data_IF_786583785040
#
_entry.id   IF_786583785040
#
_cell.length_a   1.000
_cell.length_b   1.000
_cell.length_c   1.000
_cell.angle_alpha   90.00
_cell.angle_beta   90.00
_cell.angle_gamma   90.00
#
_symmetry.space_group_name_H-M   'P 1'
#
loop_
_entity.id
_entity.type
_entity.pdbx_description
1 polymer ?
#
# COMPACT_ATOMS: atom_id res chain seq x y z
N UNK A 1 -13.07 42.52 -55.16
CA UNK A 1 -12.16 42.62 -54.86
C UNK A 1 -11.93 41.11 -53.90
N UNK A 2 -11.20 39.89 -54.21
CA UNK A 2 -11.06 39.19 -53.22
C UNK A 2 -9.89 39.57 -51.72
N UNK A 3 -10.68 39.78 -50.91
CA UNK A 3 -9.47 40.20 -49.58
C UNK A 3 -8.84 38.58 -48.87
N UNK A 4 -7.84 38.45 -49.23
CA UNK A 4 -7.37 37.18 -48.61
C UNK A 4 -7.41 37.85 -47.26
N UNK A 5 -7.78 36.80 -46.42
CA UNK A 5 -7.93 37.09 -45.09
C UNK A 5 -6.41 36.69 -44.27
N UNK A 6 -5.45 37.30 -44.66
CA UNK A 6 -4.51 36.71 -44.05
C UNK A 6 -4.24 37.00 -42.56
N UNK A 7 -4.72 36.57 -41.85
CA UNK A 7 -4.07 36.28 -40.23
C UNK A 7 -2.79 36.02 -40.12
N UNK A 8 -1.81 37.08 -39.84
CA UNK A 8 -0.97 36.63 -39.71
C UNK A 8 -0.78 35.81 -38.20
N UNK A 9 -0.19 34.83 -38.12
CA UNK A 9 -0.25 34.10 -36.95
C UNK A 9 0.11 35.20 -35.33
N UNK A 10 -0.20 35.30 -34.60
CA UNK A 10 0.15 35.64 -33.73
C UNK A 10 1.19 35.48 -32.76
N UNK A 11 2.31 36.03 -32.32
CA UNK A 11 3.38 35.08 -31.74
C UNK A 11 2.81 34.39 -30.60
N UNK A 12 2.00 34.76 -29.84
CA UNK A 12 1.57 33.44 -29.07
C UNK A 12 0.91 32.04 -29.74
N UNK A 13 -0.13 32.42 -30.53
CA UNK A 13 -0.53 30.72 -31.44
C UNK A 13 1.05 30.15 -31.81
N UNK A 14 2.16 30.74 -32.07
CA UNK A 14 2.85 29.86 -32.49
C UNK A 14 3.52 28.94 -30.92
N UNK A 15 3.46 30.22 -30.02
CA UNK A 15 4.21 29.48 -28.82
C UNK A 15 3.26 28.33 -28.27
N UNK A 16 1.96 28.09 -28.46
CA UNK A 16 0.54 27.48 -27.87
C UNK A 16 0.90 26.78 -28.36
N UNK A 17 1.08 26.49 -29.77
CA UNK A 17 1.27 25.21 -31.03
C UNK A 17 2.93 24.32 -30.60
N UNK A 18 3.58 25.03 -30.56
CA UNK A 18 5.01 24.82 -29.90
C UNK A 18 5.01 23.92 -27.81
N UNK A 19 4.22 24.47 -27.76
CA UNK A 19 4.04 23.44 -26.56
C UNK A 19 3.21 22.41 -26.09
N UNK A 20 2.08 22.36 -27.24
CA UNK A 20 1.09 21.04 -27.39
C UNK A 20 2.01 20.27 -28.29
N UNK A 21 2.75 20.72 -29.52
CA UNK A 21 3.83 19.58 -29.84
C UNK A 21 4.66 18.82 -28.68
N UNK A 22 5.61 19.74 -28.35
CA UNK A 22 6.31 19.47 -26.90
C UNK A 22 5.55 18.28 -26.45
N UNK A 23 4.02 18.49 -25.51
CA UNK A 23 3.50 18.28 -24.46
C UNK A 23 3.28 16.72 -25.21
N UNK A 24 2.78 16.55 -27.01
CA UNK A 24 2.76 15.27 -27.38
C UNK A 24 3.51 14.27 -27.49
N UNK A 25 4.53 14.98 -27.57
CA UNK A 25 6.41 14.19 -27.95
C UNK A 25 6.37 13.75 -26.80
N UNK A 26 6.41 14.44 -25.64
CA UNK A 26 6.50 14.10 -24.01
C UNK A 26 5.81 12.43 -23.72
N UNK A 27 4.42 13.37 -23.50
CA UNK A 27 3.57 12.04 -23.23
C UNK A 27 3.56 10.73 -24.40
N UNK A 28 4.27 10.61 -25.38
CA UNK A 28 4.35 9.19 -25.82
C UNK A 28 5.49 8.70 -25.39
N UNK A 29 6.58 9.28 -24.87
CA UNK A 29 7.86 8.08 -24.36
C UNK A 29 7.81 8.58 -22.98
N UNK A 30 7.22 9.09 -22.28
CA UNK A 30 7.00 8.93 -20.72
C UNK A 30 5.49 8.45 -19.77
N UNK A 31 6.53 8.02 -19.06
CA UNK A 31 5.14 7.32 -17.53
C UNK A 31 4.87 8.19 -16.94
N UNK A 32 4.96 9.46 -16.90
CA UNK A 32 4.83 10.08 -15.72
C UNK A 32 3.35 10.98 -16.12
N UNK A 33 2.83 11.09 -14.73
CA UNK A 33 1.19 10.93 -15.00
C UNK A 33 0.96 12.80 -15.99
N UNK A 34 0.33 13.01 -16.83
CA UNK A 34 -0.09 13.55 -17.93
C UNK A 34 -0.02 15.28 -16.80
N UNK A 35 -0.80 15.25 -15.71
CA UNK A 35 -1.34 16.33 -14.76
C UNK A 35 -0.07 16.72 -14.83
N UNK A 36 1.45 16.45 -14.25
CA UNK A 36 2.83 16.75 -13.68
C UNK A 36 3.58 17.23 -15.11
N UNK A 37 3.12 16.37 -16.23
CA UNK A 37 4.01 16.91 -17.37
C UNK A 37 3.81 18.41 -17.77
N UNK A 38 2.24 18.42 -17.66
CA UNK A 38 1.19 19.29 -18.51
C UNK A 38 1.64 20.53 -17.29
N UNK A 39 1.35 20.49 -16.19
CA UNK A 39 1.98 21.52 -15.11
C UNK A 39 3.32 22.11 -14.76
N UNK A 40 4.15 21.14 -15.09
CA UNK A 40 5.84 21.57 -15.16
C UNK A 40 6.00 22.55 -16.59
N UNK A 41 5.35 21.73 -17.66
CA UNK A 41 5.64 22.31 -18.81
C UNK A 41 5.09 23.83 -18.97
N UNK A 42 4.03 24.13 -18.17
CA UNK A 42 3.28 25.13 -17.96
C UNK A 42 3.41 26.42 -17.35
N UNK A 43 4.25 25.51 -16.31
CA UNK A 43 5.47 26.51 -15.15
C UNK A 43 6.37 27.27 -15.87
N UNK A 44 6.98 26.22 -16.49
CA UNK A 44 8.22 26.86 -17.52
C UNK A 44 7.71 28.08 -18.82
N UNK A 45 6.43 27.40 -19.01
CA UNK A 45 6.11 28.88 -20.02
C UNK A 45 5.79 29.97 -19.06
N UNK A 46 5.10 30.06 -18.48
CA UNK A 46 4.54 31.18 -17.66
C UNK A 46 5.71 31.88 -17.46
N UNK A 47 6.72 31.03 -16.22
CA UNK A 47 8.08 31.91 -15.67
C UNK A 47 8.87 32.84 -16.80
N UNK A 48 8.86 32.25 -18.19
CA UNK A 48 9.72 32.53 -19.47
C UNK A 48 8.45 33.99 -19.87
N UNK A 49 7.13 33.78 -19.81
CA UNK A 49 6.54 34.73 -20.41
C UNK A 49 5.83 36.23 -19.02
N UNK A 50 6.75 36.09 -18.04
CA UNK A 50 6.04 36.88 -16.97
C UNK A 50 6.81 37.92 -16.85
N UNK A 51 7.64 37.76 -18.12
CA UNK A 51 8.29 39.52 -18.67
C UNK A 51 7.40 40.46 -19.66
N UNK A 52 6.10 39.20 -20.18
CA UNK A 52 5.27 39.92 -20.98
C UNK A 52 3.70 39.84 -20.74
N UNK A 53 3.07 41.16 -20.83
CA UNK A 53 1.71 41.25 -20.33
C UNK A 53 0.71 39.90 -21.42
N UNK A 54 0.90 38.68 -21.53
CA UNK A 54 0.90 38.28 -22.56
C UNK A 54 -0.09 36.88 -22.01
N UNK A 55 -0.18 36.60 -20.63
CA UNK A 55 -0.44 35.24 -19.75
C UNK A 55 -1.54 34.78 -20.13
N UNK A 56 -2.54 35.89 -19.88
CA UNK A 56 -4.08 35.86 -20.12
C UNK A 56 -4.93 34.80 -21.60
N UNK A 57 -3.62 34.96 -22.56
CA UNK A 57 -4.36 34.59 -23.74
C UNK A 57 -3.51 33.28 -23.99
N UNK A 58 -2.59 32.40 -22.99
CA UNK A 58 -2.25 31.26 -23.23
C UNK A 58 -3.65 30.45 -22.36
N UNK A 59 -4.00 29.14 -22.98
CA UNK A 59 -4.22 27.95 -22.72
C UNK A 59 -3.96 27.40 -21.34
N UNK A 60 -5.39 27.56 -20.39
CA UNK A 60 -5.29 26.73 -19.30
C UNK A 60 -4.60 25.59 -18.92
N UNK A 61 -4.08 25.41 -18.16
CA UNK A 61 -3.65 23.48 -17.60
C UNK A 61 -4.97 22.52 -18.56
N UNK A 62 -6.01 22.69 -18.19
CA UNK A 62 -7.00 21.85 -18.38
C UNK A 62 -7.39 21.50 -19.44
N UNK A 63 -7.32 22.71 -20.19
CA UNK A 63 -7.60 22.82 -21.75
C UNK A 63 -6.19 22.15 -22.26
N UNK A 64 -5.07 21.89 -21.85
CA UNK A 64 -3.89 21.61 -22.66
C UNK A 64 -3.23 19.76 -22.06
N UNK A 65 -4.08 19.45 -20.86
CA UNK A 65 -4.44 18.31 -20.55
C UNK A 65 -5.34 17.35 -21.48
N UNK A 66 -6.35 17.66 -22.09
CA UNK A 66 -6.90 17.13 -23.24
C UNK A 66 -6.62 16.61 -24.46
N UNK A 67 -5.55 17.50 -25.42
CA UNK A 67 -4.72 16.95 -25.87
C UNK A 67 -3.94 16.21 -26.01
N UNK A 68 -3.20 15.80 -24.84
CA UNK A 68 -1.93 15.37 -24.11
C UNK A 68 -2.23 13.70 -23.75
N UNK A 69 -3.80 13.39 -23.32
CA UNK A 69 -4.11 12.63 -22.72
C UNK A 69 -5.09 11.77 -24.35
N UNK A 70 -5.49 12.60 -25.31
CA UNK A 70 -5.76 11.75 -26.59
C UNK A 70 -4.60 11.44 -27.03
N UNK A 71 -3.32 12.10 -27.18
CA UNK A 71 -1.85 11.25 -27.57
C UNK A 71 -2.01 10.45 -27.29
N UNK A 72 -1.37 10.43 -25.50
CA UNK A 72 -1.32 9.62 -25.23
C UNK A 72 -1.51 7.56 -25.83
N UNK A 73 -3.27 8.40 -25.23
CA UNK A 73 -4.57 6.82 -25.83
C UNK A 73 -4.38 6.50 -27.24
N UNK A 74 -3.80 7.08 -28.08
CA UNK A 74 -3.42 6.52 -29.50
C UNK A 74 -2.16 5.66 -29.25
N UNK A 75 -1.28 5.76 -28.74
CA UNK A 75 0.20 4.40 -28.35
C UNK A 75 -0.04 3.81 -27.17
N UNK A 76 -1.30 3.66 -26.33
CA UNK A 76 -1.74 2.79 -25.46
C UNK A 76 -2.88 1.87 -25.80
N UNK A 77 -3.13 0.81 -25.52
CA UNK A 77 -4.51 0.03 -26.33
C UNK A 77 -5.37 0.60 -25.30
N UNK A 78 -6.75 -0.04 -25.82
CA UNK A 78 -7.95 0.31 -25.51
C UNK A 78 -8.06 0.06 -23.71
N UNK A 79 -8.58 0.72 -22.96
CA UNK A 79 -9.00 0.68 -21.57
C UNK A 79 -10.03 -0.60 -21.31
N UNK A 80 -9.31 -1.49 -20.44
CA UNK A 80 -10.03 -2.95 -20.62
C UNK A 80 -11.07 -2.63 -19.42
N UNK A 81 -12.31 -3.06 -20.04
CA UNK A 81 -13.45 -2.97 -19.46
C UNK A 81 -13.87 -4.29 -18.40
N UNK A 82 -13.30 -5.30 -18.43
CA UNK A 82 -13.18 -6.97 -18.28
C UNK A 82 -11.40 -7.56 -18.31
N UNK A 83 -11.27 -8.30 -17.40
CA UNK A 83 -10.09 -8.87 -17.66
C UNK A 83 -9.77 -9.31 -18.84
N UNK A 84 -11.15 -10.13 -19.57
CA UNK A 84 -10.68 -10.62 -21.04
C UNK A 84 -9.99 -9.65 -21.92
N UNK A 85 -10.64 -8.51 -21.49
CA UNK A 85 -10.18 -7.11 -22.78
C UNK A 85 -8.77 -6.79 -22.57
N UNK A 86 -8.23 -7.52 -21.45
CA UNK A 86 -6.56 -7.36 -21.11
C UNK A 86 -5.78 -7.49 -22.67
N UNK A 87 -4.90 -7.37 -23.55
CA UNK A 87 -4.23 -7.92 -24.56
C UNK A 87 -3.39 -9.35 -23.74
N UNK A 88 -3.35 -10.29 -24.82
CA UNK A 88 -2.69 -12.05 -24.39
C UNK A 88 -1.57 -11.98 -25.71
N UNK A 89 -0.38 -12.08 -25.68
CA UNK A 89 0.93 -11.45 -24.46
C UNK A 89 0.68 -10.02 -23.90
N UNK A 90 0.65 -9.48 -22.52
CA UNK A 90 0.65 -8.34 -22.21
C UNK A 90 1.70 -7.60 -23.31
N UNK A 91 1.35 -6.61 -23.47
CA UNK A 91 2.15 -4.67 -24.18
C UNK A 91 3.11 -5.18 -23.63
N UNK A 92 4.41 -5.42 -24.55
CA UNK A 92 6.16 -5.08 -24.58
C UNK A 92 6.10 -3.91 -23.66
N UNK A 93 5.38 -2.66 -23.69
CA UNK A 93 5.98 -1.46 -23.21
C UNK A 93 5.37 -1.71 -21.73
N UNK A 94 4.86 -2.17 -21.12
CA UNK A 94 4.22 -2.54 -19.98
C UNK A 94 4.81 -3.60 -19.14
N UNK A 95 5.96 -4.62 -20.12
CA UNK A 95 6.45 -5.49 -19.55
C UNK A 95 7.92 -5.42 -18.71
N UNK A 96 8.27 -3.84 -19.19
CA UNK A 96 9.71 -3.34 -19.16
C UNK A 96 9.90 -2.47 -17.99
N UNK A 97 11.20 -2.82 -17.22
CA UNK A 97 11.05 -1.74 -15.90
C UNK A 97 11.50 -0.11 -16.88
N UNK A 98 11.78 0.83 -16.13
CA UNK A 98 12.31 2.03 -16.51
C UNK A 98 13.74 1.83 -17.48
N UNK A 99 14.09 1.03 -16.66
CA UNK A 99 15.89 0.55 -17.47
C UNK A 99 15.83 0.11 -18.41
N UNK A 100 14.19 -0.86 -19.37
CA UNK A 100 14.24 -1.66 -19.66
C UNK A 100 14.68 -3.09 -19.64
N UNK A 101 14.80 -3.68 -18.33
CA UNK A 101 14.74 -4.92 -18.02
C UNK A 101 13.60 -5.81 -17.68
N UNK A 102 13.39 -6.58 -17.95
CA UNK A 102 12.07 -7.92 -17.31
C UNK A 102 11.03 -6.96 -16.09
N UNK A 103 9.91 -6.95 -16.14
CA UNK A 103 9.59 -6.56 -15.25
C UNK A 103 7.87 -7.84 -14.44
N UNK A 104 7.20 -7.98 -15.78
CA UNK A 104 6.09 -8.79 -15.90
C UNK A 104 6.73 -10.09 -15.83
N UNK A 105 6.69 -10.02 -14.39
CA UNK A 105 7.35 -12.31 -13.98
C UNK A 105 6.33 -12.92 -14.23
N UNK A 106 4.90 -12.71 -14.53
CA UNK A 106 3.94 -13.99 -14.28
C UNK A 106 2.92 -13.15 -15.29
N UNK A 107 2.14 -13.58 -16.42
CA UNK A 107 0.81 -13.29 -17.33
C UNK A 107 0.44 -14.70 -17.34
N UNK A 108 -1.17 -15.11 -16.68
CA UNK A 108 -1.54 -16.28 -16.69
C UNK A 108 -2.76 -16.40 -16.19
N UNK A 109 -2.99 -17.68 -15.45
CA UNK A 109 -4.25 -18.16 -14.89
C UNK A 109 -3.88 -18.68 -13.34
N UNK A 110 -4.14 -17.12 -12.61
CA UNK A 110 -4.58 -17.63 -11.10
C UNK A 110 -5.58 -17.88 -10.83
N UNK A 111 -6.21 -19.00 -10.12
CA UNK A 111 -7.27 -19.53 -9.90
C UNK A 111 -7.92 -19.77 -10.90
N UNK A 112 -9.22 -19.51 -11.12
CA UNK A 112 -10.10 -19.40 -12.20
C UNK A 112 -10.00 -18.39 -12.66
N UNK A 113 -9.18 -17.09 -13.23
CA UNK A 113 -9.12 -15.98 -13.27
C UNK A 113 -7.51 -15.68 -14.13
N UNK A 114 -7.19 -14.77 -14.86
CA UNK A 114 -6.25 -13.89 -15.07
C UNK A 114 -5.39 -13.31 -14.00
N UNK A 115 -4.43 -13.39 -13.71
CA UNK A 115 -3.58 -12.57 -12.84
C UNK A 115 -1.89 -12.13 -13.34
N UNK A 116 -1.08 -10.94 -12.77
CA UNK A 116 -0.25 -10.20 -13.55
C UNK A 116 0.30 -10.49 -12.60
N UNK A 117 1.88 -10.39 -12.10
CA UNK A 117 2.78 -10.67 -11.27
C UNK A 117 4.05 -9.31 -11.84
N UNK A 118 4.20 -8.50 -11.26
CA UNK A 118 5.88 -7.93 -11.59
C UNK A 118 6.56 -7.81 -9.89
N UNK A 119 7.61 -7.79 -10.68
CA UNK A 119 8.90 -7.68 -10.29
C UNK A 119 10.35 -7.81 -10.64
N UNK A 120 11.10 -7.20 -10.29
CA UNK A 120 12.41 -7.64 -11.28
C UNK A 120 13.18 -8.19 -10.53
N UNK A 121 14.47 -8.70 -11.68
CA UNK A 121 15.15 -10.05 -11.28
C UNK A 121 16.02 -9.46 -9.92
N UNK A 122 16.36 -8.19 -9.70
CA UNK A 122 16.84 -7.72 -8.60
C UNK A 122 15.87 -7.49 -7.16
N UNK A 123 14.86 -6.81 -7.75
CA UNK A 123 13.56 -7.47 -6.66
C UNK A 123 13.49 -8.30 -5.81
N UNK A 124 13.46 -9.77 -7.07
CA UNK A 124 13.26 -11.13 -6.41
C UNK A 124 14.77 -11.05 -5.66
N UNK A 125 15.90 -11.02 -5.95
CA UNK A 125 17.05 -11.99 -5.17
C UNK A 125 17.05 -11.37 -3.99
N UNK A 126 17.13 -9.60 -4.03
CA UNK A 126 16.72 -8.75 -2.71
C UNK A 126 15.48 -9.28 -1.65
N UNK A 127 14.33 -10.06 -2.20
CA UNK A 127 13.29 -10.60 -1.35
C UNK A 127 13.42 -11.84 -0.77
N UNK A 128 14.18 -12.63 -1.90
CA UNK A 128 15.17 -13.68 -1.06
C UNK A 128 15.60 -13.75 -0.20
N UNK A 129 16.65 -12.43 0.05
CA UNK A 129 17.51 -12.78 1.39
C UNK A 129 17.20 -12.05 2.59
N UNK A 130 15.93 -11.97 2.10
CA UNK A 130 15.03 -10.91 3.23
C UNK A 130 14.32 -12.13 4.47
N UNK A 131 14.78 -12.09 5.67
CA UNK A 131 14.37 -12.55 6.62
C UNK A 131 13.07 -12.57 7.30
N UNK A 132 12.39 -11.02 6.58
CA UNK A 132 11.21 -10.54 7.36
C UNK A 132 10.11 -10.01 5.83
N UNK A 133 9.30 -10.39 5.86
CA UNK A 133 7.92 -9.77 4.58
C UNK A 133 6.90 -9.55 5.54
N UNK A 134 6.58 -7.87 4.66
CA UNK A 134 5.27 -7.81 4.53
C UNK A 134 4.63 -8.07 3.18
N UNK A 135 3.11 -8.31 3.83
CA UNK A 135 2.42 -8.51 2.59
C UNK A 135 0.97 -7.64 2.97
N UNK A 136 0.36 -7.30 2.03
CA UNK A 136 -1.06 -6.68 1.72
C UNK A 136 -1.49 -5.97 1.05
N UNK A 137 -3.01 -6.33 0.82
CA UNK A 137 -3.61 -6.28 -0.30
C UNK A 137 -4.50 -4.84 0.14
N UNK A 138 -4.17 -3.94 -1.70
CA UNK A 138 -4.95 -2.75 -1.28
C UNK A 138 -5.81 -2.69 -2.44
N UNK A 139 -7.51 -2.17 -2.44
CA UNK A 139 -8.55 -2.26 -3.02
C UNK A 139 -8.60 -1.24 -3.60
N UNK A 140 -8.51 0.28 -3.27
CA UNK A 140 -8.88 1.65 -3.53
C UNK A 140 -8.17 2.18 -4.74
N UNK A 141 -6.93 1.45 -4.84
CA UNK A 141 -6.03 2.05 -6.10
C UNK A 141 -5.97 0.70 -7.27
N UNK A 142 -6.44 -0.47 -7.10
CA UNK A 142 -6.91 -1.28 -8.16
C UNK A 142 -7.55 -0.69 -9.74
N UNK A 143 -6.76 -1.18 -10.63
CA UNK A 143 -7.53 -1.58 -11.48
C UNK A 143 -8.93 -1.68 -11.55
N UNK A 144 -10.11 -1.00 -12.87
CA UNK A 144 -10.93 -1.30 -12.09
C UNK A 144 -11.49 -3.31 -12.75
N UNK A 145 -10.88 -3.46 -13.50
CA UNK A 145 -10.63 -4.77 -13.95
C UNK A 145 -10.07 -5.87 -13.13
N UNK A 146 -9.51 -5.34 -11.72
CA UNK A 146 -8.71 -6.35 -10.83
C UNK A 146 -9.28 -5.92 -9.59
N UNK A 147 -9.70 -7.21 -8.53
CA UNK A 147 -10.36 -6.87 -7.27
C UNK A 147 -9.23 -6.41 -6.56
N UNK A 148 -8.09 -6.57 -6.50
CA UNK A 148 -6.92 -5.76 -5.83
C UNK A 148 -5.60 -5.90 -6.03
N UNK A 149 -5.04 -5.26 -5.62
CA UNK A 149 -3.17 -5.23 -5.73
C UNK A 149 -2.86 -6.05 -4.60
N UNK A 150 -2.33 -6.53 -4.99
CA UNK A 150 -1.47 -7.43 -4.17
C UNK A 150 0.25 -7.28 -3.78
N UNK A 151 0.94 -6.57 -2.96
CA UNK A 151 2.06 -6.33 -2.54
C UNK A 151 2.80 -7.17 -1.86
N UNK A 152 4.18 -7.65 -1.66
CA UNK A 152 4.94 -7.93 -0.77
C UNK A 152 6.15 -7.33 -0.51
N UNK A 153 6.58 -6.69 0.58
CA UNK A 153 7.38 -5.94 0.74
C UNK A 153 8.66 -7.16 1.54
N UNK A 154 10.06 -6.59 1.43
CA UNK A 154 10.96 -7.14 1.75
C UNK A 154 11.61 -5.93 2.96
N UNK A 155 11.43 -6.41 4.16
CA UNK A 155 11.80 -5.87 5.32
C UNK A 155 13.24 -5.94 5.88
N UNK A 156 14.09 -4.77 6.17
CA UNK A 156 15.33 -4.96 6.70
C UNK A 156 15.54 -3.60 7.42
N UNK A 157 16.30 -3.87 8.81
CA UNK A 157 16.83 -2.27 9.61
C UNK A 157 15.83 -1.48 9.79
N UNK A 158 14.14 -1.74 9.80
CA UNK A 158 13.65 -0.33 9.85
C UNK A 158 13.35 0.31 8.29
N UNK A 159 13.36 -0.26 7.35
CA UNK A 159 13.31 -0.04 6.15
C UNK A 159 12.17 -1.07 5.33
N UNK A 160 11.06 -0.99 4.88
CA UNK A 160 10.41 -1.68 4.46
C UNK A 160 10.25 -1.44 2.75
N UNK A 161 10.79 -2.06 1.92
CA UNK A 161 10.79 -2.14 0.35
C UNK A 161 9.94 -3.25 -0.23
N UNK A 162 8.88 -2.47 -1.15
CA UNK A 162 8.56 -3.11 -1.69
C UNK A 162 9.01 -3.58 -2.91
N UNK A 163 8.96 -5.14 -3.54
CA UNK A 163 9.92 -6.19 -4.42
C UNK A 163 8.63 -6.84 -5.38
N UNK A 164 7.03 -6.91 -4.61
CA UNK A 164 6.55 -8.09 -5.30
C UNK A 164 5.09 -7.00 -5.77
N UNK A 165 4.62 -6.90 -6.92
CA UNK A 165 3.34 -6.20 -7.09
C UNK A 165 2.08 -7.76 -7.97
N UNK A 166 1.18 -7.48 -7.52
CA UNK A 166 0.43 -8.57 -8.01
C UNK A 166 -0.79 -8.08 -8.39
N UNK A 167 -1.55 -8.28 -9.80
CA UNK A 167 -2.95 -7.52 -10.05
C UNK A 167 -3.69 -9.41 -9.86
N UNK A 168 -4.96 -9.05 -9.12
CA UNK A 168 -5.44 -10.42 -8.97
C UNK A 168 -7.02 -9.98 -8.75
N UNK A 169 -8.24 -11.31 -9.37
CA UNK A 169 -9.13 -10.79 -9.29
C UNK A 169 -10.43 -10.86 -8.27
N UNK A 170 -9.51 -11.71 -7.69
CA UNK A 170 -10.52 -12.15 -6.29
C UNK A 170 -9.59 -11.89 -4.79
N UNK A 171 -9.89 -12.69 -3.45
CA UNK A 171 -9.38 -12.92 -2.17
C UNK A 171 -9.55 -14.61 -2.04
N UNK A 172 -9.71 -15.73 -3.49
CA UNK A 172 -10.06 -17.16 -2.75
C UNK A 172 -9.21 -17.57 -2.16
N UNK A 173 -8.79 -18.72 -1.90
CA UNK A 173 -7.50 -19.40 -1.30
C UNK A 173 -6.42 -20.22 -2.60
N UNK A 174 -7.49 -20.54 -3.68
CA UNK A 174 -6.98 -20.80 -4.84
C UNK A 174 -5.85 -19.93 -5.59
N UNK A 175 -6.40 -18.98 -5.57
CA UNK A 175 -5.79 -17.72 -6.00
C UNK A 175 -4.42 -16.86 -5.43
N UNK A 176 -4.63 -17.17 -4.26
CA UNK A 176 -3.37 -17.15 -3.28
C UNK A 176 -2.36 -18.24 -3.69
N UNK A 177 -3.04 -19.16 -3.68
CA UNK A 177 -2.05 -20.56 -3.91
C UNK A 177 -1.31 -20.46 -5.25
N UNK A 178 -1.77 -20.29 -6.13
CA UNK A 178 -1.16 -20.17 -7.22
C UNK A 178 -0.20 -18.98 -7.47
N UNK A 179 -0.93 -17.39 -6.59
CA UNK A 179 0.50 -16.84 -6.42
C UNK A 179 1.52 -16.94 -5.94
N UNK A 180 1.18 -17.53 -4.82
CA UNK A 180 2.46 -17.47 -4.00
C UNK A 180 3.16 -18.97 -4.14
N UNK A 181 2.91 -20.08 -4.96
CA UNK A 181 3.67 -21.18 -5.61
C UNK A 181 4.35 -20.33 -7.14
N UNK A 182 4.00 -20.02 -7.98
CA UNK A 182 4.40 -19.07 -8.74
C UNK A 182 5.53 -18.25 -8.53
N UNK A 183 5.54 -17.45 -7.57
CA UNK A 183 5.98 -16.35 -7.04
C UNK A 183 7.12 -17.40 -6.26
N UNK A 184 6.86 -18.83 -5.41
CA UNK A 184 8.44 -19.30 -4.80
C UNK A 184 9.02 -20.04 -5.86
N UNK A 185 8.15 -20.42 -7.01
CA UNK A 185 9.22 -20.75 -8.18
C UNK A 185 9.94 -19.81 -8.84
N UNK A 186 9.71 -18.44 -8.98
CA UNK A 186 10.57 -17.95 -9.50
C UNK A 186 11.24 -17.46 -8.42
N UNK A 187 11.44 -17.16 -7.41
CA UNK A 187 12.87 -16.97 -6.37
C UNK A 187 13.70 -18.22 -6.54
N UNK A 188 12.66 -19.34 -6.17
CA UNK A 188 14.02 -20.67 -6.82
C UNK A 188 14.82 -20.43 -7.73
N UNK A 189 14.17 -19.95 -9.20
CA UNK A 189 14.69 -19.81 -10.12
C UNK A 189 15.95 -18.60 -10.00
N UNK A 190 15.81 -18.03 -9.60
CA UNK A 190 16.41 -16.43 -9.70
C UNK A 190 17.32 -17.03 -8.61
N UNK A 191 17.29 -17.19 -7.46
CA UNK A 191 18.41 -16.94 -5.91
C UNK A 191 18.42 -18.66 -5.74
N UNK A 192 17.64 -19.51 -6.00
CA UNK A 192 17.84 -21.05 -5.02
C UNK A 192 18.32 -20.91 -3.78
N UNK A 193 17.53 -19.87 -3.36
CA UNK A 193 17.05 -19.93 -1.75
C UNK A 193 15.93 -18.68 -1.54
N UNK A 194 15.25 -18.82 -0.43
CA UNK A 194 14.17 -18.22 0.30
C UNK A 194 14.91 -18.17 1.94
N UNK A 195 15.34 -17.12 2.38
CA UNK A 195 15.82 -16.68 3.95
C UNK A 195 14.86 -16.23 4.55
N UNK A 196 13.47 -16.46 4.16
CA UNK A 196 12.46 -16.04 4.69
C UNK A 196 12.08 -16.71 6.30
N UNK A 197 12.30 -16.10 7.45
CA UNK A 197 11.76 -16.49 8.64
C UNK A 197 10.36 -16.61 9.09
N UNK A 198 10.29 -14.68 8.60
CA UNK A 198 8.80 -14.58 9.33
C UNK A 198 8.18 -13.93 8.49
N UNK A 199 6.49 -13.53 7.87
CA UNK A 199 5.98 -12.78 7.21
C UNK A 199 4.63 -12.33 8.29
N UNK A 200 4.87 -11.19 7.47
CA UNK A 200 3.24 -10.28 8.68
C UNK A 200 1.95 -10.01 7.32
N UNK A 201 1.41 -10.29 7.62
CA UNK A 201 0.16 -10.30 7.14
C UNK A 201 -1.16 -9.96 7.64
N UNK A 202 -2.10 -8.97 6.71
CA UNK A 202 -3.33 -9.21 7.21
C UNK A 202 -4.63 -10.29 7.68
N UNK A 203 -5.22 -10.41 8.14
CA UNK A 203 -5.82 -11.54 9.26
C UNK A 203 -6.56 -12.37 7.56
N UNK A 204 -6.52 -12.29 6.87
CA UNK A 204 -6.96 -12.99 5.73
C UNK A 204 -6.86 -14.58 6.10
N UNK A 205 -7.78 -14.95 6.40
CA UNK A 205 -7.50 -16.97 6.20
C UNK A 205 -7.11 -17.45 5.10
N UNK A 206 -7.47 -17.00 3.96
CA UNK A 206 -6.86 -17.35 2.85
C UNK A 206 -5.22 -17.61 2.80
N UNK A 207 -4.69 -16.41 3.08
CA UNK A 207 -3.41 -16.31 2.71
C UNK A 207 -2.48 -16.81 3.59
N UNK A 208 -3.07 -17.30 5.12
CA UNK A 208 -2.68 -17.69 6.00
C UNK A 208 -2.46 -19.29 5.79
N UNK A 209 -3.46 -19.91 5.47
CA UNK A 209 -3.47 -21.47 5.01
C UNK A 209 -2.79 -21.56 3.93
N UNK A 210 -2.41 -20.88 2.68
CA UNK A 210 -1.20 -21.04 1.90
C UNK A 210 -0.18 -21.47 2.29
N UNK A 211 -0.03 -20.13 3.38
CA UNK A 211 1.72 -19.95 4.29
C UNK A 211 1.87 -21.28 4.65
N UNK A 212 0.90 -21.93 5.75
CA UNK A 212 0.78 -23.23 6.21
C UNK A 212 1.36 -23.97 5.45
N UNK A 213 0.63 -24.17 4.60
CA UNK A 213 0.74 -25.56 3.42
C UNK A 213 1.88 -25.15 2.56
N UNK A 214 2.60 -24.04 2.19
CA UNK A 214 3.48 -24.36 1.16
C UNK A 214 5.10 -23.36 2.03
N UNK A 215 4.76 -22.56 3.14
CA UNK A 215 6.34 -22.52 3.58
C UNK A 215 5.69 -22.86 5.35
N UNK A 216 6.15 -24.42 5.61
CA UNK A 216 5.61 -24.30 6.88
C UNK A 216 6.59 -24.04 8.22
N UNK A 217 7.67 -23.85 7.75
CA UNK A 217 8.71 -23.52 8.37
C UNK A 217 8.56 -21.77 8.98
N UNK A 218 8.18 -21.21 8.00
CA UNK A 218 7.80 -20.03 8.32
C UNK A 218 6.53 -19.04 8.89
N UNK A 219 6.94 -18.26 10.17
CA UNK A 219 6.18 -17.72 11.25
C UNK A 219 4.84 -17.08 10.02
N UNK A 220 4.09 -16.78 10.52
CA UNK A 220 2.89 -16.12 10.36
C UNK A 220 2.34 -15.25 11.18
N UNK A 221 3.20 -14.09 11.05
CA UNK A 221 2.71 -12.87 12.34
C UNK A 221 1.40 -12.18 11.64
N UNK A 222 0.20 -11.72 12.63
CA UNK A 222 -1.14 -11.09 11.97
C UNK A 222 -0.12 -8.99 12.37
N UNK A 223 -1.19 -8.44 11.33
CA UNK A 223 -0.51 -6.83 11.51
C UNK A 223 -1.21 -6.48 12.58
N UNK A 224 -0.15 -5.57 13.62
CA UNK A 224 -0.76 -5.08 14.65
C UNK A 224 -1.94 -3.77 14.44
N UNK A 225 -1.86 -2.95 13.48
CA UNK A 225 -2.27 -2.23 13.02
C UNK A 225 -3.71 -2.77 12.57
N UNK A 226 -4.03 -3.26 11.47
CA UNK A 226 -5.21 -4.09 11.06
C UNK A 226 -5.57 -4.79 12.19
N UNK A 227 -5.24 -5.48 13.42
CA UNK A 227 -5.96 -6.07 14.60
C UNK A 227 -6.66 -4.70 15.13
N UNK A 228 -5.59 -3.88 15.31
CA UNK A 228 -6.56 -2.30 16.27
C UNK A 228 -7.54 -1.58 15.61
N UNK A 229 -7.15 -1.53 14.55
CA UNK A 229 -8.75 -1.07 13.46
C UNK A 229 -9.81 -2.04 13.94
N UNK A 230 -9.83 -3.08 13.55
CA UNK A 230 -10.56 -4.38 13.65
C UNK A 230 -11.29 -4.35 14.84
N UNK A 231 -10.38 -4.10 15.89
CA UNK A 231 -10.98 -3.70 17.39
C UNK A 231 -12.21 -2.67 17.54
N UNK A 232 -11.47 -1.51 16.94
CA UNK A 232 -11.87 -0.35 17.22
C UNK A 232 -13.11 0.00 16.45
N UNK A 233 -13.33 -1.11 15.21
CA UNK A 233 -14.49 -0.62 14.27
C UNK A 233 -15.58 -1.43 15.64
N UNK A 234 -15.45 -2.72 15.99
CA UNK A 234 -16.35 -3.43 16.85
C UNK A 234 -16.35 -2.54 17.94
N UNK A 235 -15.34 -1.83 18.60
CA UNK A 235 -16.05 -0.79 19.83
C UNK A 235 -16.71 -0.07 19.19
N UNK A 236 -16.81 0.51 18.04
CA UNK A 236 -17.76 1.70 17.53
C UNK A 236 -18.99 0.85 17.51
N UNK A 237 -18.98 -0.59 16.78
CA UNK A 237 -20.32 -0.79 16.76
C UNK A 237 -21.36 -0.95 17.43
N UNK A 238 -20.34 -1.41 18.99
CA UNK A 238 -21.24 -1.78 20.22
C UNK A 238 -21.20 -0.34 21.38
N UNK A 239 -21.84 0.72 20.52
CA UNK A 239 -21.90 1.96 20.25
C UNK A 239 -20.73 2.92 21.51
N UNK A 240 -19.64 2.47 21.56
CA UNK A 240 -18.63 3.15 22.50
C UNK A 240 -17.56 4.06 22.33
N UNK A 241 -17.86 4.38 20.94
CA UNK A 241 -17.33 5.67 20.06
C UNK A 241 -17.59 7.02 21.29
N UNK A 242 -18.73 7.41 21.63
CA UNK A 242 -18.97 8.53 22.31
C UNK A 242 -17.96 8.08 23.97
N UNK A 243 -17.90 7.24 24.01
CA UNK A 243 -17.30 7.00 25.51
C UNK A 243 -16.09 7.10 25.22
N UNK A 244 -15.28 6.38 24.01
CA UNK A 244 -14.05 6.72 24.02
C UNK A 244 -13.68 8.01 23.10
N UNK A 245 -14.48 9.03 22.88
CA UNK A 245 -14.16 10.32 22.66
C UNK A 245 -14.36 11.11 23.96
N UNK A 246 -15.12 10.73 25.24
CA UNK A 246 -15.49 11.47 26.05
C UNK A 246 -15.02 11.04 27.40
N UNK A 247 -14.18 9.86 27.55
CA UNK A 247 -14.06 9.44 28.89
C UNK A 247 -12.57 8.62 28.91
N UNK A 248 -11.81 9.09 29.43
CA UNK A 248 -10.49 8.75 29.17
C UNK A 248 -9.85 7.36 30.07
N UNK A 249 -10.72 6.81 30.99
CA UNK A 249 -10.67 5.88 31.53
C UNK A 249 -10.75 4.44 30.55
N UNK A 250 -12.40 4.97 29.62
CA UNK A 250 -12.48 4.13 28.42
C UNK A 250 -11.30 3.98 27.35
N UNK A 251 -10.65 5.36 26.74
CA UNK A 251 -9.88 4.74 25.38
C UNK A 251 -8.93 4.52 26.39
N UNK A 252 -8.05 4.30 27.76
CA UNK A 252 -7.25 3.73 28.09
C UNK A 252 -7.52 2.23 28.17
N UNK A 253 -8.75 2.22 28.79
CA UNK A 253 -8.93 0.80 28.86
C UNK A 253 -8.73 0.32 27.22
N UNK A 254 -9.34 0.31 26.18
CA UNK A 254 -9.62 0.05 24.54
C UNK A 254 -8.13 0.03 24.50
N UNK A 255 -7.16 0.95 24.88
CA UNK A 255 -5.99 0.82 24.39
C UNK A 255 -5.14 -0.30 24.85
N UNK A 256 -5.31 -0.05 26.11
CA UNK A 256 -4.71 -1.48 26.92
C UNK A 256 -5.00 -3.08 26.47
N UNK A 257 -6.37 -2.85 26.25
CA UNK A 257 -6.99 -4.43 25.75
C UNK A 257 -6.25 -4.72 24.14
N UNK A 258 -6.53 -3.62 23.20
CA UNK A 258 -5.29 -3.79 22.28
C UNK A 258 -4.39 -4.01 22.27
N UNK A 259 -3.15 -3.97 23.17
CA UNK A 259 -1.92 -4.69 23.46
C UNK A 259 -2.09 -5.76 24.61
N UNK A 260 -3.25 -6.60 24.51
CA UNK A 260 -2.99 -7.90 24.70
C UNK A 260 -2.51 -8.89 23.92
N UNK A 261 -2.93 -8.39 22.83
CA UNK A 261 -2.30 -9.04 21.43
C UNK A 261 -0.58 -9.30 21.33
N UNK A 262 0.11 -8.88 22.16
CA UNK A 262 1.41 -8.21 22.53
C UNK A 262 2.09 -9.29 23.52
N UNK A 263 1.11 -9.86 24.17
CA UNK A 263 1.81 -10.62 24.87
C UNK A 263 1.66 -12.20 24.92
N UNK A 264 2.30 -13.17 25.55
CA UNK A 264 2.65 -14.44 24.73
C UNK A 264 0.88 -15.34 25.43
N UNK A 265 0.93 -16.31 24.52
CA UNK A 265 -0.21 -16.77 24.37
C UNK A 265 -1.19 -17.18 25.96
N UNK A 266 -0.15 -17.86 26.70
CA UNK A 266 -0.29 -18.15 27.58
C UNK A 266 -1.21 -17.08 28.83
N UNK A 267 -0.53 -16.19 29.25
CA UNK A 267 -0.81 -14.96 29.72
C UNK A 267 -2.05 -14.20 29.49
N UNK A 268 -2.33 -14.61 28.02
CA UNK A 268 -3.24 -13.45 27.33
C UNK A 268 -5.15 -13.28 28.03
N UNK A 269 -4.99 -14.61 28.40
CA UNK A 269 -6.45 -15.12 29.31
C UNK A 269 -6.79 -14.47 30.52
N UNK A 270 -5.49 -14.43 31.12
CA UNK A 270 -5.37 -13.66 32.83
C UNK A 270 -5.43 -12.37 32.45
N UNK A 271 -4.86 -11.90 31.45
CA UNK A 271 -4.58 -9.97 31.27
C UNK A 271 -5.75 -9.71 30.50
N UNK A 272 -7.29 -10.41 30.13
CA UNK A 272 -8.14 -10.16 29.90
C UNK A 272 -9.41 -10.28 30.79
N UNK A 273 -9.20 -11.18 31.72
CA UNK A 273 -10.09 -10.93 32.88
C UNK A 273 -9.76 -10.00 34.08
N UNK A 274 -8.29 -9.50 33.90
CA UNK A 274 -7.86 -8.65 34.75
C UNK A 274 -8.42 -7.31 34.35
N UNK A 275 -8.63 -7.29 33.27
CA UNK A 275 -8.78 -5.97 32.60
C UNK A 275 -10.58 -5.81 32.27
N UNK A 276 -11.35 -6.77 32.32
CA UNK A 276 -12.85 -7.41 32.83
C UNK A 276 -12.60 -6.68 34.10
N UNK A 277 -12.49 -6.43 34.88
CA UNK A 277 -12.21 -6.27 36.30
C UNK A 277 -12.76 -4.69 36.51
N UNK A 278 -11.51 -4.29 35.78
CA UNK A 278 -11.09 -2.63 36.11
C UNK A 278 -12.34 -2.06 35.27
N UNK A 279 -13.29 -2.04 34.97
CA UNK A 279 -14.01 -1.26 33.87
C UNK A 279 -15.64 -0.97 34.80
N UNK A 280 -16.11 0.06 34.41
CA UNK A 280 -17.19 1.00 35.26
C UNK A 280 -18.07 0.10 35.04
N UNK A 281 -19.05 0.22 35.89
CA UNK A 281 -20.49 -0.63 35.58
C UNK A 281 -21.58 0.31 34.76
N UNK A 282 -21.59 1.73 34.40
CA UNK A 282 -21.80 2.16 33.33
C UNK A 282 -21.86 2.03 31.37
N UNK A 283 -20.71 1.21 31.52
CA UNK A 283 -20.71 0.12 30.40
C UNK A 283 -20.56 -1.42 30.26
N UNK A 284 -20.78 -1.40 31.21
CA UNK A 284 -20.59 -3.19 31.21
C UNK A 284 -20.86 -3.90 30.21
N UNK A 285 -22.31 -3.76 29.55
CA UNK A 285 -23.40 -4.41 28.86
C UNK A 285 -22.12 -4.36 27.28
N UNK A 286 -22.65 -2.93 27.08
CA UNK A 286 -21.62 -2.86 25.65
C UNK A 286 -20.07 -3.56 25.83
N UNK A 287 -19.25 -3.21 27.11
CA UNK A 287 -17.89 -3.98 27.04
C UNK A 287 -18.01 -5.45 26.88
N UNK A 288 -19.51 -6.10 27.69
CA UNK A 288 -19.39 -7.75 27.76
C UNK A 288 -19.82 -8.12 25.76
N UNK A 289 -20.65 -7.00 25.47
CA UNK A 289 -20.53 -7.77 23.86
C UNK A 289 -19.29 -7.86 22.90
N UNK A 290 -18.59 -6.78 23.45
CA UNK A 290 -17.53 -6.33 22.70
C UNK A 290 -16.36 -7.61 22.75
N UNK A 291 -16.35 -7.70 24.01
CA UNK A 291 -15.10 -9.09 24.85
C UNK A 291 -16.03 -10.38 24.42
N UNK A 292 -17.25 -10.85 24.37
CA UNK A 292 -17.92 -11.82 23.76
C UNK A 292 -17.51 -11.99 22.17
N UNK A 293 -17.56 -10.78 21.41
CA UNK A 293 -16.83 -10.29 19.99
C UNK A 293 -15.94 -11.33 19.98
N UNK A 294 -14.64 -10.41 21.14
CA UNK A 294 -13.39 -11.24 21.30
C UNK A 294 -12.84 -12.53 21.14
N UNK A 295 -14.12 -12.86 22.13
CA UNK A 295 -14.02 -14.42 22.79
C UNK A 295 -14.36 -15.58 21.18
N UNK A 296 -15.46 -14.64 20.82
CA UNK A 296 -16.03 -16.18 19.64
C UNK A 296 -15.82 -15.70 18.13
N UNK A 297 -14.30 -14.49 18.33
CA UNK A 297 -13.78 -14.79 16.65
C UNK A 297 -12.59 -14.79 16.92
N UNK A 298 -11.95 -16.32 16.79
CA UNK A 298 -10.85 -16.64 15.97
C UNK A 298 -11.41 -16.93 14.91
N UNK A 299 -11.32 -15.89 13.92
CA UNK A 299 -11.82 -15.98 12.31
C UNK A 299 -12.61 -15.69 11.91
N UNK A 300 -13.57 -14.33 11.32
CA UNK A 300 -13.69 -14.02 10.00
C UNK A 300 -14.45 -12.57 10.00
N UNK A 301 -14.01 -12.23 8.51
CA UNK A 301 -14.67 -11.21 7.76
C UNK A 301 -15.08 -10.04 7.39
N UNK A 302 -15.55 -9.04 6.14
CA UNK A 302 -15.93 -8.63 5.68
C UNK A 302 -15.63 -6.62 5.88
N UNK A 303 -15.61 -6.22 4.69
CA UNK A 303 -16.08 -5.19 3.56
C UNK A 303 -16.51 -4.29 4.31
N UNK A 304 -16.38 -2.87 4.11
CA UNK A 304 -16.46 -1.72 3.28
C UNK A 304 -16.53 -0.36 3.64
N UNK A 305 -15.59 0.32 3.14
CA UNK A 305 -15.93 1.60 2.82
C UNK A 305 -14.75 2.18 2.02
N UNK A 306 -14.62 3.12 0.94
CA UNK A 306 -13.92 3.97 0.43
C UNK A 306 -14.13 5.24 -0.40
N UNK A 307 -13.86 6.24 -0.52
CA UNK A 307 -14.61 7.51 -1.13
C UNK A 307 -13.96 8.34 -2.39
N UNK A 308 -13.22 7.22 -3.44
CA UNK A 308 -13.03 7.60 -4.58
C UNK A 308 -12.47 6.78 -5.74
N UNK A 309 -12.28 6.33 -6.88
CA UNK A 309 -12.38 5.49 -7.58
C UNK A 309 -10.47 5.00 -8.55
N UNK A 310 -10.45 3.95 -8.10
CA UNK A 310 -9.83 3.21 -9.47
C UNK A 310 -8.98 4.05 -10.44
N UNK A 311 -7.58 4.31 -10.38
CA UNK A 311 -6.62 4.51 -11.94
C UNK A 311 -6.83 3.64 -12.76
N UNK A 312 -6.46 4.39 -14.19
CA UNK A 312 -6.11 3.15 -15.76
C UNK A 312 -5.22 1.85 -15.08
N UNK A 313 -5.48 1.04 -16.16
CA UNK A 313 -4.35 -0.19 -15.77
C UNK A 313 -2.62 0.55 -16.05
N UNK A 314 -2.58 1.35 -16.63
CA UNK A 314 -1.66 1.54 -17.82
C UNK A 314 -1.11 2.42 -16.89
N UNK A 315 -1.36 3.60 -16.45
CA UNK A 315 -0.97 4.29 -15.38
C UNK A 315 -0.61 4.13 -13.88
N UNK A 316 -1.45 2.86 -13.95
CA UNK A 316 -0.62 2.03 -12.61
C UNK A 316 0.05 1.65 -12.65
N UNK A 317 0.47 0.71 -13.68
CA UNK A 317 1.50 -0.20 -14.07
C UNK A 317 3.03 1.00 -14.15
N UNK A 318 2.58 2.10 -14.52
CA UNK A 318 3.65 3.00 -14.73
C UNK A 318 3.22 3.50 -12.89
N UNK A 319 3.24 3.62 -11.87
CA UNK A 319 3.05 3.87 -10.80
C UNK A 319 3.92 2.79 -10.18
N UNK A 320 3.68 1.19 -10.48
CA UNK A 320 4.77 0.02 -9.91
C UNK A 320 6.34 0.45 -10.10
N UNK A 321 6.32 0.74 -11.85
CA UNK A 321 7.73 0.60 -11.94
C UNK A 321 8.31 2.02 -11.65
N UNK A 322 7.80 3.04 -11.22
CA UNK A 322 8.02 4.06 -10.22
C UNK A 322 8.21 3.97 -9.02
N UNK A 323 7.18 3.28 -8.38
CA UNK A 323 7.63 2.61 -6.67
C UNK A 323 8.75 1.57 -6.78
N UNK A 324 9.12 1.01 -7.86
CA UNK A 324 10.28 0.12 -8.03
C UNK A 324 11.64 0.85 -8.08
N UNK A 325 11.24 1.63 -9.05
CA UNK A 325 12.59 2.75 -9.42
C UNK A 325 13.11 3.23 -8.00
N UNK A 326 12.08 3.77 -7.08
CA UNK A 326 12.17 4.67 -6.07
C UNK A 326 12.73 3.69 -4.67
N UNK A 327 12.31 2.24 -5.10
CA UNK A 327 12.51 1.54 -3.83
C UNK A 327 14.00 0.75 -4.06
N UNK A 328 14.38 0.69 -6.10
CA UNK A 328 16.07 0.18 -6.22
C UNK A 328 16.94 1.39 -5.69
N UNK A 329 16.50 2.96 -6.25
CA UNK A 329 17.52 3.95 -5.58
C UNK A 329 17.67 3.73 -3.87
N UNK A 330 16.77 3.55 -2.70
CA UNK A 330 16.65 3.72 -1.75
C UNK A 330 17.30 2.84 -1.06
N UNK A 331 17.53 1.20 -1.57
CA UNK A 331 18.00 0.04 -1.75
C UNK A 331 19.60 0.29 -1.35
N UNK A 332 19.73 0.71 -2.74
CA UNK A 332 21.38 0.84 -3.19
C UNK A 332 21.91 1.72 -2.23
N UNK A 333 21.67 3.26 -1.45
CA UNK A 333 21.80 3.92 -0.91
C UNK A 333 21.75 3.74 0.66
N UNK A 334 20.79 2.69 1.16
CA UNK A 334 20.92 1.69 2.37
C UNK A 334 21.82 0.71 2.09
N UNK A 335 21.89 -0.13 1.15
CA UNK A 335 23.77 -0.58 1.50
C UNK A 335 25.18 -0.21 1.27
N UNK A 336 24.95 1.35 0.56
CA UNK A 336 26.08 1.99 0.28
C UNK A 336 26.36 2.83 1.97
N UNK A 337 25.49 2.41 2.92
CA UNK A 337 25.31 3.18 4.24
C UNK A 337 24.60 4.12 4.55
N UNK A 338 23.85 3.94 3.76
CA UNK A 338 22.58 5.68 3.99
C UNK A 338 21.91 5.28 5.07
N UNK A 339 21.41 6.30 5.92
CA UNK A 339 20.75 5.71 7.18
C UNK A 339 19.20 5.83 6.45
N UNK A 340 18.18 5.14 7.03
CA UNK A 340 17.09 4.57 6.47
C UNK A 340 16.35 5.94 6.60
N UNK A 341 14.87 6.22 5.71
CA UNK A 341 14.39 7.50 5.77
C UNK A 341 14.31 7.16 7.65
N UNK A 342 13.79 8.55 8.24
CA UNK A 342 13.04 9.03 9.94
C UNK A 342 12.04 8.43 9.63
N UNK A 343 11.52 7.26 10.34
CA UNK A 343 10.31 7.19 10.58
C UNK A 343 9.62 8.47 10.84
N UNK A 344 8.41 8.94 11.31
CA UNK A 344 7.62 9.73 11.61
C UNK A 344 8.05 9.99 13.35
N UNK A 345 8.57 10.91 13.98
CA UNK A 345 9.37 10.85 15.15
C UNK A 345 8.55 10.44 16.38
N UNK A 346 7.25 10.34 16.57
CA UNK A 346 6.31 9.97 17.02
C UNK A 346 6.18 8.59 17.13
N UNK A 347 5.85 7.83 15.81
CA UNK A 347 6.08 6.78 16.04
C UNK A 347 7.20 5.85 16.32
N UNK A 348 8.33 6.21 15.67
CA UNK A 348 9.92 5.73 16.35
C UNK A 348 10.07 5.64 18.10
N UNK A 349 9.16 7.05 18.73
CA UNK A 349 9.35 7.31 19.96
C UNK A 349 8.41 6.31 20.41
N UNK A 350 7.06 5.70 20.11
CA UNK A 350 6.26 4.50 20.50
C UNK A 350 6.63 3.47 20.29
N UNK A 351 7.28 2.97 19.40
CA UNK A 351 8.55 2.14 19.20
C UNK A 351 9.25 1.74 20.26
N UNK A 352 10.32 2.47 20.61
CA UNK A 352 11.01 2.39 21.20
C UNK A 352 10.71 2.20 22.89
N UNK A 353 9.87 2.94 23.14
CA UNK A 353 9.27 2.69 24.27
C UNK A 353 8.16 1.44 24.51
N UNK A 354 7.73 0.81 23.55
CA UNK A 354 6.90 -0.50 23.56
C UNK A 354 8.40 -1.69 23.80
N UNK A 355 9.55 -1.24 23.06
CA UNK A 355 10.45 -2.36 23.08
C UNK A 355 10.87 -2.06 24.71
N UNK A 356 11.16 -0.87 25.39
CA UNK A 356 11.58 -0.64 26.51
C UNK A 356 10.30 -1.05 27.86
N UNK A 357 9.32 -1.31 27.28
CA UNK A 357 8.23 -1.86 28.17
C UNK A 357 8.53 -3.48 28.09
N UNK A 358 9.10 -3.87 27.06
CA UNK A 358 8.87 -5.63 26.53
C UNK A 358 10.40 -5.90 27.65
N UNK A 359 11.10 -5.24 27.67
CA UNK A 359 12.78 -5.61 27.78
C UNK A 359 12.15 -5.64 29.88
N UNK A 360 11.43 -4.96 30.15
CA UNK A 360 10.94 -4.52 31.54
C UNK A 360 9.93 -5.95 32.16
N UNK A 361 9.18 -6.45 31.05
CA UNK A 361 8.06 -7.52 31.80
C UNK A 361 8.91 -8.23 31.60
N UNK A 362 9.66 -8.56 30.68
CA UNK A 362 10.83 -10.25 30.13
C UNK A 362 11.49 -10.11 31.34
N UNK A 363 12.26 -9.12 31.95
CA UNK A 363 12.98 -8.83 33.16
C UNK A 363 12.14 -9.16 34.16
N UNK A 364 10.80 -9.11 34.38
CA UNK A 364 10.32 -9.04 35.74
C UNK A 364 9.76 -7.97 36.58
N UNK A 365 10.45 -6.78 35.89
CA UNK A 365 10.69 -5.48 36.63
C UNK A 365 9.18 -4.71 36.78
N UNK A 366 8.12 -4.84 35.33
CA UNK A 366 6.98 -4.47 35.52
C UNK A 366 5.96 -5.18 35.59
N UNK A 367 4.76 -5.69 36.22
CA UNK A 367 3.73 -6.82 35.79
C UNK A 367 2.89 -6.45 34.50
N UNK A 368 2.38 -7.43 34.12
CA UNK A 368 1.53 -7.61 32.78
C UNK A 368 0.58 -6.05 33.08
N UNK A 369 -0.03 -5.66 34.15
CA UNK A 369 -0.87 -4.54 34.03
C UNK A 369 -0.53 -3.67 33.58
N UNK A 370 0.76 -3.09 34.77
CA UNK A 370 1.89 -2.03 33.96
C UNK A 370 1.95 -1.49 32.44
N UNK A 371 2.58 -3.05 32.15
CA UNK A 371 3.03 -3.21 30.61
C UNK A 371 1.54 -2.82 29.57
N UNK A 372 0.72 -3.60 30.22
CA UNK A 372 -0.48 -3.22 29.23
C UNK A 372 -1.07 -1.55 29.06
N UNK A 373 -1.04 -1.04 30.53
CA UNK A 373 -1.57 0.48 30.50
C UNK A 373 -0.35 1.19 29.69
N UNK A 374 0.81 0.67 29.64
CA UNK A 374 2.20 1.69 29.45
C UNK A 374 1.85 1.33 27.98
N UNK A 375 1.74 0.31 27.10
CA UNK A 375 1.65 -0.24 25.87
C UNK A 375 0.68 0.44 25.08
N UNK A 376 -0.46 1.11 25.99
CA UNK A 376 -1.42 1.57 25.93
C UNK A 376 -1.87 3.33 25.60
N UNK A 377 -0.94 3.60 26.20
CA UNK A 377 -0.33 5.18 26.27
C UNK A 377 0.46 5.23 25.42
N UNK A 378 1.72 4.29 25.52
CA UNK A 378 2.89 4.85 24.57
C UNK A 378 2.95 4.38 23.04
N UNK A 379 2.31 3.17 22.64
CA UNK A 379 2.31 2.84 21.26
C UNK A 379 0.93 2.94 20.61
N UNK A 380 -0.62 2.23 21.29
CA UNK A 380 -1.35 2.20 20.48
C UNK A 380 -1.99 3.17 20.53
N UNK A 381 -1.72 4.46 21.33
CA UNK A 381 -2.13 6.23 21.34
C UNK A 381 -1.92 6.92 20.08
N UNK A 382 -0.64 6.28 19.59
CA UNK A 382 -0.16 6.61 18.43
C UNK A 382 -0.26 5.86 16.90
N UNK A 383 -0.41 4.84 16.70
CA UNK A 383 -1.14 4.06 16.12
C UNK A 383 -2.11 4.19 15.06
N UNK A 384 -2.91 5.09 15.12
CA UNK A 384 -3.68 6.27 14.96
C UNK A 384 -5.17 5.27 14.39
N UNK A 385 -5.69 4.23 15.21
CA UNK A 385 -6.34 2.78 14.63
C UNK A 385 -7.59 3.11 14.92
N UNK A 386 -8.00 4.46 15.05
CA UNK A 386 -9.48 5.13 14.99
C UNK A 386 -10.24 5.88 13.79
#
# INVERSE_FOLDING_TARGET
>A
TNEIHNHLIETNDIKILELRHKLKKEVETTSVPIDKIVESAYSVMITEERKTDSVSKFPTIKTLKNPASKQRRKIRPPLPKHIEDIPFPFPTLCTLTKHNTNFLLFDGQLGETRGLIFASQDDIRYLANQKFWYADGTFYTSPSVFYQIYSIHAYDEGLSTPCVFALIADKKEETYQDFFLVLKKKIIETSNMIRLESITIDFEAAVKNVFYKNFPCVQVKGCLFHYGQALFRKFVDVNLRAAFKNDENVRIWFRSFAAVALLPPEDMNQAIEDLESTITSSYQQQINMFLEYHRKRRHNKWKKRSTRPHPDIYAFIDLFKNEQLLAQDQRQRHEAGAAPPKRKKTIRIAEESLYRLWDKLEKTQIDTKTFLKGAGLRYFQYLKIE
#
